data_IF_544782415781
#
_entry.id   IF_544782415781
#
_cell.length_a   1.000
_cell.length_b   1.000
_cell.length_c   1.000
_cell.angle_alpha   90.00
_cell.angle_beta   90.00
_cell.angle_gamma   90.00
#
_symmetry.space_group_name_H-M   'P 1'
#
loop_
_entity.id
_entity.type
_entity.pdbx_description
1 polymer ?
#
# COMPACT_ATOMS: atom_id res chain seq x y z
N UNK A 1 -10.89 -57.40 -32.26
CA UNK A 1 -12.51 -56.62 -32.02
C UNK A 1 -11.38 -55.24 -33.20
N UNK A 2 -12.04 -55.32 -34.54
CA UNK A 2 -11.64 -54.22 -35.01
C UNK A 2 -12.33 -52.65 -35.21
N UNK A 3 -11.56 -51.63 -34.82
CA UNK A 3 -12.89 -50.32 -34.73
C UNK A 3 -11.95 -49.43 -35.98
N UNK A 4 -13.31 -48.82 -36.79
CA UNK A 4 -13.70 -48.71 -37.87
C UNK A 4 -13.10 -47.02 -37.62
N UNK A 5 -12.15 -46.97 -38.68
CA UNK A 5 -11.80 -45.31 -39.01
C UNK A 5 -13.20 -44.54 -39.99
N UNK A 6 -13.67 -43.70 -39.41
CA UNK A 6 -14.97 -43.24 -40.38
C UNK A 6 -14.15 -41.63 -41.15
N UNK A 7 -13.92 -41.42 -42.23
CA UNK A 7 -13.26 -40.48 -42.59
C UNK A 7 -14.40 -39.48 -43.27
N UNK A 8 -14.13 -37.97 -42.79
CA UNK A 8 -15.01 -37.16 -43.24
C UNK A 8 -14.33 -36.19 -44.24
N UNK A 9 -15.03 -36.50 -45.36
CA UNK A 9 -15.05 -35.40 -46.46
C UNK A 9 -15.34 -34.16 -46.23
N UNK A 10 -14.74 -33.28 -46.36
CA UNK A 10 -14.60 -31.62 -46.61
C UNK A 10 -14.89 -31.38 -47.90
N UNK A 11 -16.18 -30.45 -48.64
CA UNK A 11 -16.60 -30.21 -49.69
C UNK A 11 -16.09 -28.64 -49.28
N UNK A 12 -14.91 -28.68 -50.17
CA UNK A 12 -14.60 -27.14 -50.47
C UNK A 12 -16.34 -26.74 -51.43
N UNK A 13 -15.90 -25.28 -51.05
CA UNK A 13 -17.09 -24.44 -51.52
C UNK A 13 -16.26 -22.94 -52.29
N UNK A 14 -15.70 -22.84 -52.79
CA UNK A 14 -15.24 -21.46 -53.07
C UNK A 14 -16.26 -20.70 -53.83
N UNK A 15 -16.08 -19.61 -53.16
CA UNK A 15 -17.15 -18.40 -52.49
C UNK A 15 -16.54 -16.80 -52.25
N UNK A 16 -15.85 -16.38 -53.55
CA UNK A 16 -15.35 -15.01 -53.52
C UNK A 16 -16.26 -14.00 -52.52
N UNK A 17 -15.75 -13.13 -51.34
CA UNK A 17 -16.22 -11.96 -50.99
C UNK A 17 -15.13 -11.28 -50.53
N UNK A 18 -14.58 -10.16 -51.10
CA UNK A 18 -13.60 -9.18 -50.07
C UNK A 18 -14.32 -8.39 -49.23
N UNK A 19 -14.38 -8.59 -47.65
CA UNK A 19 -14.55 -7.71 -47.00
C UNK A 19 -13.60 -7.59 -46.67
N UNK A 20 -12.51 -6.27 -46.13
CA UNK A 20 -12.06 -6.14 -45.76
C UNK A 20 -11.96 -6.33 -44.31
N UNK A 21 -12.05 -7.23 -43.23
CA UNK A 21 -11.87 -6.95 -41.83
C UNK A 21 -10.71 -6.40 -41.26
N UNK A 22 -10.59 -5.37 -40.75
CA UNK A 22 -9.88 -5.06 -39.76
C UNK A 22 -9.49 -5.49 -38.81
N UNK A 23 -8.88 -6.20 -37.84
CA UNK A 23 -8.67 -7.00 -36.82
C UNK A 23 -8.33 -5.76 -35.85
N UNK A 24 -9.70 -5.16 -35.52
CA UNK A 24 -9.13 -4.50 -33.75
C UNK A 24 -8.80 -5.01 -32.87
N UNK A 25 -7.29 -5.13 -33.17
CA UNK A 25 -6.85 -6.33 -32.02
C UNK A 25 -6.94 -5.10 -30.66
N UNK A 26 -8.18 -5.09 -30.20
CA UNK A 26 -8.28 -4.88 -28.47
C UNK A 26 -7.34 -5.56 -27.76
N UNK A 27 -6.53 -4.76 -27.63
CA UNK A 27 -5.39 -5.51 -26.48
C UNK A 27 -6.22 -5.23 -25.40
N UNK A 28 -6.68 -6.15 -24.97
CA UNK A 28 -8.01 -6.31 -23.10
C UNK A 28 -6.45 -6.44 -22.95
N UNK A 29 -5.46 -5.55 -22.07
CA UNK A 29 -4.82 -5.32 -20.76
C UNK A 29 -5.88 -5.22 -19.72
N UNK A 30 -6.48 -6.22 -19.84
CA UNK A 30 -7.32 -6.30 -17.82
C UNK A 30 -6.08 -6.10 -16.88
N UNK A 31 -5.66 -5.04 -16.64
CA UNK A 31 -5.54 -4.27 -15.82
C UNK A 31 -5.64 -5.71 -14.73
N UNK A 32 -5.15 -6.30 -14.08
CA UNK A 32 -5.49 -7.14 -12.59
C UNK A 32 -6.18 -5.76 -11.71
N UNK A 33 -7.87 -5.32 -11.91
CA UNK A 33 -8.58 -4.48 -11.13
C UNK A 33 -8.48 -5.09 -9.90
N UNK A 34 -7.28 -4.77 -8.37
CA UNK A 34 -7.67 -4.92 -7.51
C UNK A 34 -9.28 -4.70 -7.03
N UNK A 35 -10.21 -5.76 -6.92
CA UNK A 35 -11.24 -5.48 -6.33
C UNK A 35 -11.10 -4.82 -5.49
N UNK A 36 -11.35 -3.31 -5.21
CA UNK A 36 -11.34 -2.49 -3.71
C UNK A 36 -13.36 -2.74 -3.65
N UNK A 37 -12.81 -3.10 -2.49
CA UNK A 37 -14.66 -3.24 -2.03
C UNK A 37 -14.63 -1.70 -1.62
N UNK A 38 -15.97 -1.22 -2.20
CA UNK A 38 -16.07 -0.17 -1.73
C UNK A 38 -16.61 1.10 -0.51
N UNK A 39 -16.59 -0.51 0.31
CA UNK A 39 -16.71 -0.30 1.79
C UNK A 39 -15.39 -0.58 2.38
N UNK A 40 -14.21 -0.77 1.67
CA UNK A 40 -13.18 -0.77 1.97
C UNK A 40 -12.37 0.50 2.47
N UNK A 41 -12.51 1.31 3.72
CA UNK A 41 -11.57 2.50 3.44
C UNK A 41 -10.03 2.13 3.03
N UNK A 42 -9.99 2.88 2.06
CA UNK A 42 -8.91 2.55 1.06
C UNK A 42 -7.54 3.33 2.08
N UNK A 43 -6.22 2.72 1.41
CA UNK A 43 -4.93 2.87 2.17
C UNK A 43 -5.16 4.73 1.71
N UNK A 44 -5.17 5.47 2.80
CA UNK A 44 -5.41 6.86 2.95
C UNK A 44 -3.96 7.60 3.26
N UNK A 45 -2.78 6.69 3.61
CA UNK A 45 -1.80 7.83 4.29
C UNK A 45 -0.65 7.85 3.18
N UNK A 46 -0.27 8.88 2.92
CA UNK A 46 0.59 9.24 1.34
C UNK A 46 1.73 8.79 2.15
N UNK A 47 2.83 8.41 0.76
CA UNK A 47 3.89 7.46 0.59
C UNK A 47 4.92 8.66 0.55
N UNK A 48 5.91 9.07 1.58
CA UNK A 48 6.98 9.21 1.37
C UNK A 48 8.52 8.56 1.58
N UNK A 49 9.26 9.43 0.69
CA UNK A 49 10.57 8.46 0.59
C UNK A 49 11.63 9.28 1.23
N UNK A 50 13.01 8.43 1.76
CA UNK A 50 14.17 8.79 2.24
C UNK A 50 15.46 8.49 1.68
N UNK A 51 16.53 8.94 2.58
CA UNK A 51 17.55 8.42 2.43
C UNK A 51 18.19 7.97 3.34
N UNK A 52 18.76 6.32 2.94
CA UNK A 52 19.33 5.55 4.15
C UNK A 52 21.01 5.35 3.94
N UNK A 53 21.26 5.62 5.10
CA UNK A 53 23.03 5.82 5.18
C UNK A 53 23.15 5.49 6.87
N UNK A 54 24.36 4.58 6.95
CA UNK A 54 24.62 4.58 8.25
C UNK A 54 23.89 4.07 9.37
N UNK A 55 22.55 3.26 9.21
CA UNK A 55 21.44 2.67 10.05
C UNK A 55 20.43 4.00 10.40
N UNK A 56 20.52 4.59 9.42
CA UNK A 56 19.14 6.34 9.71
C UNK A 56 18.48 6.15 8.20
N UNK A 57 17.45 6.48 8.66
CA UNK A 57 16.79 7.01 7.60
C UNK A 57 16.59 8.57 7.40
N UNK A 58 16.72 8.84 6.49
CA UNK A 58 16.89 10.87 6.49
C UNK A 58 15.22 10.93 4.91
N UNK A 59 13.86 11.99 5.92
CA UNK A 59 13.15 12.20 5.15
C UNK A 59 13.10 13.49 4.99
N UNK A 60 13.42 14.41 4.29
CA UNK A 60 13.19 16.01 3.84
C UNK A 60 11.54 15.99 4.43
N UNK A 61 11.31 16.96 4.89
CA UNK A 61 9.88 17.56 5.09
C UNK A 61 9.85 18.98 4.57
N UNK A 62 9.50 18.96 3.19
CA UNK A 62 9.49 20.52 2.65
C UNK A 62 7.77 20.42 3.16
N UNK A 63 7.57 21.99 2.79
CA UNK A 63 6.45 22.79 3.06
C UNK A 63 5.35 22.29 2.49
N UNK A 64 5.56 21.46 1.31
CA UNK A 64 4.17 20.87 0.46
C UNK A 64 4.29 19.43 1.24
N UNK A 65 4.86 18.88 2.07
CA UNK A 65 4.96 17.34 2.50
C UNK A 65 3.58 17.30 3.19
N UNK A 66 3.08 16.30 2.87
CA UNK A 66 2.32 15.57 4.07
C UNK A 66 2.35 16.07 5.32
N UNK A 67 3.66 15.46 5.91
CA UNK A 67 4.28 15.45 7.16
C UNK A 67 4.57 17.19 7.97
N UNK A 68 4.29 18.22 6.63
CA UNK A 68 4.24 19.39 6.94
C UNK A 68 3.63 20.15 8.19
N UNK A 69 2.24 19.11 8.16
CA UNK A 69 1.65 19.76 8.72
C UNK A 69 1.26 19.02 10.35
N UNK A 70 1.00 19.58 11.56
CA UNK A 70 0.37 18.61 12.52
C UNK A 70 -0.87 17.75 12.68
N UNK A 71 -1.21 17.17 13.28
CA UNK A 71 -2.37 16.10 12.99
C UNK A 71 -2.40 15.30 11.73
N UNK A 72 -1.20 15.64 10.97
CA UNK A 72 -1.26 14.60 9.69
C UNK A 72 -0.41 13.55 10.09
N UNK A 73 -0.06 12.27 8.79
CA UNK A 73 0.03 11.09 8.73
C UNK A 73 0.60 10.33 7.84
N UNK A 74 1.74 9.76 7.80
CA UNK A 74 2.33 9.48 6.38
C UNK A 74 3.10 8.12 6.41
N UNK A 75 3.02 7.09 5.40
CA UNK A 75 4.04 6.15 5.58
C UNK A 75 5.18 6.94 5.21
N UNK A 76 6.40 6.13 5.43
CA UNK A 76 7.80 5.86 5.00
C UNK A 76 8.52 4.48 4.48
N UNK A 77 8.90 4.81 2.95
CA UNK A 77 9.54 3.58 2.60
C UNK A 77 11.11 3.57 2.90
N UNK A 78 11.95 2.52 3.52
CA UNK A 78 12.83 2.40 3.50
C UNK A 78 13.39 0.82 3.23
N UNK A 79 14.43 0.34 3.09
CA UNK A 79 15.27 -1.20 2.65
C UNK A 79 14.26 -2.16 3.33
N UNK A 80 13.84 -1.92 4.11
CA UNK A 80 13.43 -3.18 5.12
C UNK A 80 11.88 -3.21 5.19
N UNK A 81 11.19 -2.03 4.64
CA UNK A 81 9.72 -2.11 4.58
C UNK A 81 9.16 -0.62 4.82
N UNK A 82 8.04 -0.76 5.68
CA UNK A 82 7.47 0.80 5.54
C UNK A 82 7.52 1.11 7.13
N UNK A 83 7.61 2.42 7.28
CA UNK A 83 7.18 3.07 8.58
C UNK A 83 6.28 3.72 8.64
N UNK A 84 5.36 4.01 9.82
CA UNK A 84 4.43 5.11 10.03
C UNK A 84 4.72 6.35 10.74
N UNK A 85 4.79 7.38 10.93
CA UNK A 85 4.64 8.84 11.28
C UNK A 85 3.66 9.30 11.11
N UNK A 86 3.41 9.84 12.25
CA UNK A 86 2.36 10.85 12.77
C UNK A 86 3.39 12.32 13.06
N UNK A 87 2.77 13.41 13.17
CA UNK A 87 3.22 14.57 13.22
C UNK A 87 2.59 15.45 14.04
N UNK A 88 2.41 14.94 15.74
CA UNK A 88 1.21 15.49 16.35
C UNK A 88 1.63 17.25 16.90
N UNK A 89 2.72 17.58 16.75
CA UNK A 89 2.95 18.93 16.98
C UNK A 89 4.56 19.66 16.53
N UNK A 90 4.91 20.46 16.08
CA UNK A 90 5.72 21.43 15.46
C UNK A 90 6.94 20.87 15.14
N UNK A 91 7.36 20.34 16.33
CA UNK A 91 8.83 19.84 16.03
C UNK A 91 8.69 17.90 16.61
N UNK A 92 7.45 17.46 16.31
CA UNK A 92 7.03 15.94 17.05
C UNK A 92 7.02 15.36 15.97
N UNK A 93 7.90 14.40 16.31
CA UNK A 93 7.15 13.02 15.00
C UNK A 93 7.22 11.84 16.01
N UNK A 94 6.15 10.80 15.88
CA UNK A 94 5.89 9.70 16.12
C UNK A 94 6.20 8.91 15.07
N UNK A 95 7.13 7.43 15.68
CA UNK A 95 7.56 6.81 13.96
C UNK A 95 7.79 5.23 14.77
N UNK A 96 6.73 4.79 14.08
CA UNK A 96 6.09 3.45 14.48
C UNK A 96 6.52 2.53 13.30
N UNK A 97 6.44 1.04 13.80
CA UNK A 97 6.60 0.17 12.53
C UNK A 97 5.21 -0.10 11.69
N UNK A 98 5.11 -0.22 10.58
CA UNK A 98 3.54 -0.19 9.95
C UNK A 98 3.57 -1.98 10.17
N UNK A 99 4.32 -2.46 10.93
CA UNK A 99 3.75 -4.10 10.48
C UNK A 99 2.74 -4.31 11.64
N UNK A 100 1.84 -4.43 11.90
CA UNK A 100 0.25 -4.89 12.27
C UNK A 100 0.80 -6.10 13.32
N UNK A 101 1.15 -6.02 15.12
CA UNK A 101 1.82 -6.93 15.81
C UNK A 101 0.72 -8.59 15.80
N UNK A 102 -0.76 -8.31 14.84
CA UNK A 102 -1.66 -9.61 15.54
C UNK A 102 -0.98 -10.77 14.17
N UNK A 103 -0.90 -10.33 13.06
CA UNK A 103 -0.44 -11.13 11.96
C UNK A 103 -0.07 -10.61 11.13
N UNK A 104 0.89 -9.85 10.90
CA UNK A 104 2.22 -9.18 10.10
C UNK A 104 1.47 -8.34 8.85
N UNK A 105 0.05 -8.21 9.00
CA UNK A 105 -0.27 -6.95 8.06
C UNK A 105 0.73 -5.70 7.81
N UNK A 106 0.73 -5.03 6.10
CA UNK A 106 1.16 -3.81 6.51
C UNK A 106 -0.16 -2.95 7.14
N UNK A 107 -0.02 -2.08 7.54
CA UNK A 107 -0.97 -1.05 8.08
C UNK A 107 -0.54 0.27 7.26
N UNK A 108 -2.00 0.41 6.44
CA UNK A 108 -1.20 2.04 5.56
C UNK A 108 -2.62 3.00 5.75
N UNK A 109 -3.16 2.70 6.65
CA UNK A 109 -4.23 4.10 6.83
C UNK A 109 -4.06 4.55 8.50
N UNK A 110 -4.65 5.63 8.27
CA UNK A 110 -5.16 6.51 9.66
C UNK A 110 -6.19 7.38 9.65
N UNK A 111 -6.88 7.12 10.79
CA UNK A 111 -8.07 7.88 11.10
C UNK A 111 -7.71 8.94 11.70
N UNK A 112 -7.85 10.19 10.72
CA UNK A 112 -7.36 11.81 12.09
C UNK A 112 -8.37 11.77 13.02
N UNK A 113 -9.88 11.98 12.74
CA UNK A 113 -10.43 11.99 13.78
C UNK A 113 -10.89 11.40 14.79
N UNK A 114 -9.73 10.11 15.57
CA UNK A 114 -9.71 9.48 16.28
C UNK A 114 -7.68 9.33 16.76
N UNK A 115 -7.07 9.55 15.60
CA UNK A 115 -5.80 9.46 15.60
C UNK A 115 -5.25 8.26 16.13
N UNK A 116 -6.06 7.36 15.12
CA UNK A 116 -5.52 5.76 15.16
C UNK A 116 -4.70 5.61 13.97
N UNK A 117 -4.32 4.65 13.73
CA UNK A 117 -3.48 3.43 12.52
C UNK A 117 -4.63 2.31 12.71
N UNK A 118 -5.03 1.75 11.76
CA UNK A 118 -5.90 1.01 11.48
C UNK A 118 -5.47 -0.14 10.76
N UNK A 119 -5.20 -1.36 11.07
CA UNK A 119 -4.83 -2.50 10.45
C UNK A 119 -6.16 -3.63 9.62
N UNK A 120 -6.62 -3.03 8.71
CA UNK A 120 -7.29 -3.55 8.06
C UNK A 120 -7.76 -5.12 7.68
N UNK A 121 -7.05 -5.90 7.32
CA UNK A 121 -6.79 -6.87 7.61
C UNK A 121 -7.75 -7.87 8.68
N UNK A 122 -7.54 -7.21 10.11
CA UNK A 122 -8.45 -8.11 10.96
C UNK A 122 -9.34 -7.19 12.37
N UNK A 123 -9.00 -5.30 11.98
CA UNK A 123 -9.45 -4.85 12.63
C UNK A 123 -8.74 -4.15 13.38
N UNK A 124 -7.54 -4.28 13.64
CA UNK A 124 -6.76 -3.68 15.05
C UNK A 124 -6.38 -2.19 14.75
N UNK A 125 -6.70 -1.82 16.08
CA UNK A 125 -6.36 0.01 15.85
C UNK A 125 -5.19 0.12 17.27
N UNK A 126 -4.40 0.92 16.62
CA UNK A 126 -3.35 1.56 17.48
C UNK A 126 -3.07 3.47 17.72
N UNK A 127 -2.91 3.28 18.62
CA UNK A 127 -2.71 5.03 18.29
C UNK A 127 -1.60 5.35 18.28
N UNK A 128 -1.02 6.58 17.68
CA UNK A 128 -0.22 7.32 17.34
C UNK A 128 1.12 7.12 18.26
N UNK A 129 0.71 6.61 19.48
CA UNK A 129 2.10 5.91 20.59
C UNK A 129 2.31 4.18 20.17
N UNK A 130 1.58 3.71 19.28
CA UNK A 130 1.94 2.73 19.13
C UNK A 130 1.02 1.48 20.23
N UNK A 131 0.47 2.14 21.13
CA UNK A 131 -0.60 1.30 21.85
C UNK A 131 -1.99 0.79 21.25
N UNK A 132 -2.02 -0.36 21.56
CA UNK A 132 -3.49 -1.03 21.20
C UNK A 132 -4.70 -0.66 21.64
N UNK A 133 -5.54 -0.37 20.55
CA UNK A 133 -6.99 0.36 21.14
C UNK A 133 -7.73 -0.54 21.01
N UNK A 134 -7.88 -1.51 19.92
CA UNK A 134 -8.69 -2.33 19.31
C UNK A 134 -7.80 -3.59 18.80
N UNK A 135 -8.15 -4.87 19.71
CA UNK A 135 -7.73 -5.64 19.27
C UNK A 135 -7.88 -6.19 17.42
N UNK A 136 -7.83 -7.52 17.36
CA UNK A 136 -7.02 -8.63 17.67
C UNK A 136 -5.63 -8.82 17.97
N UNK A 137 -4.76 -7.74 17.53
CA UNK A 137 -3.54 -7.22 18.49
C UNK A 137 -3.19 -7.53 19.53
N UNK A 138 -2.61 -7.58 20.43
CA UNK A 138 -2.61 -7.74 22.21
C UNK A 138 -1.05 -6.88 22.34
N UNK A 139 -0.32 -6.59 21.07
CA UNK A 139 1.13 -5.98 21.58
C UNK A 139 1.30 -4.74 20.66
N UNK A 140 2.03 -3.71 21.36
CA UNK A 140 2.34 -2.17 20.34
C UNK A 140 2.70 -2.95 19.19
N UNK A 141 2.84 -1.56 18.56
CA UNK A 141 3.94 -1.43 17.30
C UNK A 141 5.17 -0.95 18.23
N UNK A 142 6.08 -1.44 17.59
CA UNK A 142 7.52 -0.92 17.76
C UNK A 142 7.56 0.31 17.05
N UNK A 143 8.46 1.32 18.24
CA UNK A 143 9.21 2.48 17.82
C UNK A 143 10.09 2.81 17.42
N UNK A 144 10.51 3.66 16.58
CA UNK A 144 11.75 3.91 16.37
C UNK A 144 12.03 5.75 16.55
N UNK A 145 13.30 5.94 17.11
CA UNK A 145 13.82 6.89 17.41
C UNK A 145 14.23 7.89 16.33
N UNK A 146 13.39 8.92 16.57
CA UNK A 146 13.61 10.33 15.82
C UNK A 146 14.05 11.52 15.93
N UNK A 147 14.60 12.05 15.23
CA UNK A 147 14.57 13.59 15.75
C UNK A 147 14.28 14.45 14.73
N UNK A 148 13.55 15.53 15.27
CA UNK A 148 13.43 16.50 13.40
C UNK A 148 14.45 18.08 13.83
N UNK A 149 14.96 18.31 12.90
CA UNK A 149 15.81 19.29 12.76
C UNK A 149 16.09 20.11 11.11
N UNK A 150 16.22 21.07 10.71
CA UNK A 150 16.60 21.55 9.61
C UNK A 150 15.53 21.46 8.45
N UNK A 151 14.61 21.33 8.78
CA UNK A 151 12.98 20.54 7.77
C UNK A 151 13.47 19.02 7.70
N UNK A 152 14.32 18.00 8.24
CA UNK A 152 14.66 17.27 8.11
C UNK A 152 14.32 16.03 9.26
N UNK A 153 13.66 15.13 9.04
CA UNK A 153 13.19 13.91 9.68
C UNK A 153 14.31 12.86 9.95
N UNK A 154 15.09 12.88 10.77
CA UNK A 154 15.93 11.55 11.18
C UNK A 154 15.49 10.06 11.62
N UNK A 155 15.67 9.42 11.07
CA UNK A 155 15.20 7.98 11.91
C UNK A 155 16.29 7.33 12.65
N UNK A 156 16.77 6.77 13.34
CA UNK A 156 17.27 4.97 13.46
C UNK A 156 16.57 3.98 12.93
N UNK A 157 17.11 3.22 12.00
CA UNK A 157 16.26 2.38 11.72
C UNK A 157 17.75 0.67 11.63
#
# INVERSE_FOLDING_TARGET
>A
MKISRRKFFVKTLQGTALLAVTPALSTFLESCNTVTNPNSPQANLPRLSGTEANGTLTVNIDPNSALAKSGNAAIIGYSKGTLLVDHPSDTTYNVLSSICTHQQCSIDSFDSSSGEFICYCHGSRFDVNGAVRQGPAISPLAKYSSQFANNQLIIRI
#
